data_IF_099872355245
#
_entry.id   IF_099872355245
#
_cell.length_a   1.000
_cell.length_b   1.000
_cell.length_c   1.000
_cell.angle_alpha   90.00
_cell.angle_beta   90.00
_cell.angle_gamma   90.00
#
_symmetry.space_group_name_H-M   'P 1'
#
loop_
_entity.id
_entity.type
_entity.pdbx_description
1 polymer ?
#
# COMPACT_ATOMS: atom_id res chain seq x y z
N UNK A 1 -20.68 -12.70 30.19
CA UNK A 1 -19.34 -12.11 29.84
C UNK A 1 -19.88 -11.01 29.00
N UNK A 2 -20.12 -9.84 29.81
CA UNK A 2 -20.84 -8.62 28.33
C UNK A 2 -20.01 -7.89 27.44
N UNK A 3 -18.37 -8.49 27.39
CA UNK A 3 -17.33 -7.69 26.47
C UNK A 3 -18.28 -8.81 24.90
N UNK A 4 -19.12 -10.01 24.51
CA UNK A 4 -19.69 -10.50 23.70
C UNK A 4 -20.99 -9.56 23.24
N UNK A 5 -21.22 -8.88 23.68
CA UNK A 5 -22.65 -7.95 23.37
C UNK A 5 -22.12 -7.03 23.03
N UNK A 6 -20.67 -5.99 23.67
CA UNK A 6 -20.67 -5.15 22.84
C UNK A 6 -19.27 -5.27 21.45
N UNK A 7 -19.20 -6.80 21.07
CA UNK A 7 -18.67 -6.86 20.03
C UNK A 7 -19.92 -6.53 18.69
N UNK A 8 -21.10 -6.55 18.99
CA UNK A 8 -22.18 -5.90 17.89
C UNK A 8 -22.28 -4.53 17.54
N UNK A 9 -22.05 -3.65 18.66
CA UNK A 9 -21.61 -2.53 18.54
C UNK A 9 -20.59 -1.65 17.29
N UNK A 10 -19.40 -2.98 16.93
CA UNK A 10 -18.25 -2.68 16.04
C UNK A 10 -18.71 -2.57 15.28
N UNK A 11 -20.00 -3.64 13.91
CA UNK A 11 -20.34 -3.47 12.66
C UNK A 11 -20.79 -2.01 12.67
N UNK A 12 -21.51 -1.25 13.98
CA UNK A 12 -21.67 0.02 13.46
C UNK A 12 -20.65 0.93 13.50
N UNK A 13 -19.15 0.21 13.72
CA UNK A 13 -17.89 1.77 13.75
C UNK A 13 -17.31 1.53 12.76
N UNK A 14 -17.84 2.67 11.60
CA UNK A 14 -17.00 2.84 10.56
C UNK A 14 -16.22 4.19 10.87
N UNK A 15 -14.67 3.70 10.66
CA UNK A 15 -13.31 4.34 11.03
C UNK A 15 -12.68 4.96 9.20
N UNK A 16 -13.36 6.15 8.67
CA UNK A 16 -12.84 6.69 7.74
C UNK A 16 -11.61 7.23 7.26
N UNK A 17 -10.85 5.80 6.17
CA UNK A 17 -9.41 5.93 6.31
C UNK A 17 -9.31 6.51 4.67
N UNK A 18 -9.43 8.28 4.70
CA UNK A 18 -9.20 8.42 3.17
C UNK A 18 -7.80 8.65 2.90
N UNK A 19 -6.95 8.07 1.75
CA UNK A 19 -5.92 8.01 1.10
C UNK A 19 -5.49 9.48 1.06
N UNK A 20 -6.55 10.30 0.52
CA UNK A 20 -6.66 11.60 -0.19
C UNK A 20 -7.41 12.51 0.60
N UNK A 21 -7.34 14.33 0.42
CA UNK A 21 -8.04 15.10 0.60
C UNK A 21 -9.20 14.77 0.06
N UNK A 22 -9.40 14.01 -1.09
CA UNK A 22 -10.57 14.31 -2.35
C UNK A 22 -11.13 13.09 -2.49
N UNK A 23 -12.00 12.88 -3.38
CA UNK A 23 -12.84 11.64 -4.12
C UNK A 23 -12.12 10.93 -4.67
N UNK A 24 -11.46 9.87 -4.46
CA UNK A 24 -11.44 9.18 -5.68
C UNK A 24 -11.74 9.05 -7.03
N UNK A 25 -12.94 8.96 -6.97
CA UNK A 25 -14.37 8.95 -8.12
C UNK A 25 -14.18 10.05 -8.91
N UNK A 26 -13.72 10.97 -8.18
CA UNK A 26 -13.78 12.34 -9.12
C UNK A 26 -12.23 12.89 -9.83
N UNK A 27 -11.40 12.02 -9.67
CA UNK A 27 -10.04 11.95 -10.78
C UNK A 27 -10.00 11.41 -11.81
N UNK A 28 -9.46 11.61 -12.94
CA UNK A 28 -9.79 11.08 -13.99
C UNK A 28 -8.41 9.98 -14.67
N UNK A 29 -6.99 10.43 -13.23
CA UNK A 29 -6.17 9.87 -13.65
C UNK A 29 -5.81 9.05 -12.18
N UNK A 30 -5.54 7.53 -12.32
CA UNK A 30 -4.80 6.62 -11.03
C UNK A 30 -4.04 6.33 -10.89
N UNK A 31 -2.90 6.28 -10.35
CA UNK A 31 -1.69 5.39 -10.52
C UNK A 31 -0.84 4.83 -9.08
N UNK A 32 -1.06 3.44 -9.44
CA UNK A 32 -0.62 2.77 -8.12
C UNK A 32 1.19 3.36 -7.80
N UNK A 33 2.36 3.98 -7.52
CA UNK A 33 3.07 3.99 -7.30
C UNK A 33 3.72 3.12 -6.27
N UNK A 34 4.22 2.08 -7.01
CA UNK A 34 5.26 1.12 -5.66
C UNK A 34 6.52 1.62 -5.71
N UNK A 35 7.26 1.40 -4.83
CA UNK A 35 9.14 1.58 -4.73
C UNK A 35 9.26 0.65 -3.76
N UNK A 36 10.30 -0.09 -4.08
CA UNK A 36 11.21 -1.24 -3.05
C UNK A 36 12.63 -0.69 -3.19
N UNK A 37 13.07 -0.97 -1.44
CA UNK A 37 14.56 -1.03 -1.38
C UNK A 37 14.95 -1.87 -0.48
N UNK A 38 16.84 -2.80 -0.57
CA UNK A 38 17.18 -3.08 -0.16
C UNK A 38 18.25 -3.24 0.62
N UNK A 39 18.89 -3.76 1.55
CA UNK A 39 19.79 -3.67 2.52
C UNK A 39 20.35 -4.89 2.83
N UNK A 40 21.35 -5.01 3.40
CA UNK A 40 22.17 -6.30 4.38
C UNK A 40 21.22 -6.74 5.40
N UNK A 41 20.22 -5.75 5.83
CA UNK A 41 19.53 -6.02 7.01
C UNK A 41 18.42 -6.12 6.96
N UNK A 42 17.46 -5.57 5.48
CA UNK A 42 16.47 -5.95 5.30
C UNK A 42 15.47 -5.55 4.24
N UNK A 43 14.87 -6.33 3.79
CA UNK A 43 13.82 -5.68 2.34
C UNK A 43 13.03 -5.12 2.30
N UNK A 44 12.48 -4.19 1.56
CA UNK A 44 11.31 -3.54 1.63
C UNK A 44 10.49 -2.79 0.58
N UNK A 45 8.97 -3.16 0.49
CA UNK A 45 8.35 -1.92 -0.63
C UNK A 45 7.40 -1.42 0.14
N UNK A 46 6.84 -0.29 -0.33
CA UNK A 46 6.02 1.03 -0.18
C UNK A 46 5.36 1.10 -1.36
N UNK A 47 3.92 1.48 -1.14
CA UNK A 47 2.88 1.73 -2.27
C UNK A 47 2.10 2.97 -1.97
N UNK A 48 2.04 4.35 -2.81
CA UNK A 48 1.39 5.67 -2.82
C UNK A 48 0.51 5.59 -3.93
N UNK A 49 -0.63 6.03 -3.43
CA UNK A 49 -1.78 6.26 -4.80
C UNK A 49 -1.51 7.74 -5.15
N UNK A 50 -1.10 7.86 -6.43
CA UNK A 50 -1.09 9.12 -6.90
C UNK A 50 -1.95 9.55 -7.77
N UNK A 51 -2.52 10.64 -7.96
CA UNK A 51 -3.96 11.44 -8.30
C UNK A 51 -3.46 12.23 -8.81
N UNK A 52 -3.98 12.88 -10.39
CA UNK A 52 -4.02 14.63 -10.88
C UNK A 52 -5.34 14.60 -10.55
N UNK A 53 -5.69 15.76 -10.07
CA UNK A 53 -7.07 16.23 -10.23
C UNK A 53 -7.12 17.32 -11.44
N UNK A 54 -8.27 17.87 -11.51
CA UNK A 54 -8.42 18.67 -12.69
C UNK A 54 -7.81 19.99 -12.89
N UNK A 55 -7.66 20.20 -12.45
CA UNK A 55 -6.69 21.35 -12.03
C UNK A 55 -5.23 21.58 -12.26
N UNK A 56 -4.41 20.28 -12.53
CA UNK A 56 -3.26 19.09 -12.89
C UNK A 56 -2.75 19.24 -11.76
N UNK A 57 -2.78 19.57 -10.48
CA UNK A 57 -2.54 19.39 -9.03
C UNK A 57 -1.90 17.65 -8.67
N UNK A 58 -0.85 17.07 -8.43
CA UNK A 58 -0.55 15.86 -8.02
C UNK A 58 -0.57 15.74 -6.49
N UNK A 59 -1.97 14.89 -6.12
CA UNK A 59 -1.79 14.55 -4.88
C UNK A 59 -1.18 13.13 -4.73
N UNK A 60 -0.46 12.87 -3.44
CA UNK A 60 -0.26 11.54 -3.25
C UNK A 60 -0.73 11.20 -1.83
N UNK A 61 -0.91 9.46 -1.73
CA UNK A 61 -1.76 9.11 -0.31
C UNK A 61 -0.63 8.21 -0.28
N UNK A 62 -0.44 7.89 1.07
CA UNK A 62 0.22 6.29 1.34
C UNK A 62 -0.52 5.49 1.50
N UNK A 63 -0.24 4.19 1.13
CA UNK A 63 -1.51 2.78 0.83
C UNK A 63 -0.99 1.67 1.85
N UNK A 64 0.07 1.62 1.90
CA UNK A 64 0.98 -0.09 2.47
C UNK A 64 2.26 0.45 2.14
N UNK A 65 3.03 -0.39 3.64
CA UNK A 65 4.47 -0.62 3.14
C UNK A 65 4.80 -2.00 3.84
N UNK A 66 5.63 -2.58 3.55
CA UNK A 66 6.15 -4.24 3.46
C UNK A 66 7.62 -4.31 3.62
N UNK A 67 7.56 -4.92 5.39
CA UNK A 67 9.48 -5.14 5.56
C UNK A 67 9.61 -6.70 5.81
N UNK A 68 10.45 -7.09 5.10
CA UNK A 68 11.28 -8.32 5.94
C UNK A 68 12.53 -8.29 6.43
N UNK A 69 13.01 -8.46 7.47
CA UNK A 69 14.20 -8.77 7.69
C UNK A 69 14.88 -9.91 6.84
N UNK A 70 16.46 -9.05 6.15
CA UNK A 70 17.10 -10.04 5.41
C UNK A 70 17.90 -10.92 6.35
N UNK A 71 17.72 -12.61 4.84
CA UNK A 71 18.25 -14.00 5.91
C UNK A 71 19.74 -13.47 6.52
N UNK A 72 20.12 -14.24 7.19
CA UNK A 72 21.01 -14.16 7.90
C UNK A 72 22.75 -14.75 7.21
N UNK A 73 22.23 -15.49 6.08
CA UNK A 73 23.03 -16.48 5.00
C UNK A 73 23.43 -15.20 4.33
N UNK A 74 24.58 -16.15 3.73
CA UNK A 74 25.37 -14.77 2.62
C UNK A 74 24.46 -14.47 1.20
N UNK A 75 23.65 -13.57 1.47
CA UNK A 75 22.95 -13.14 -0.21
C UNK A 75 23.32 -12.16 -0.57
N UNK A 76 23.86 -11.78 -1.63
CA UNK A 76 24.43 -10.71 -2.49
C UNK A 76 23.32 -9.43 -2.30
N UNK A 77 23.81 -8.42 -2.17
CA UNK A 77 22.77 -7.12 -2.15
C UNK A 77 21.74 -7.21 -3.57
N UNK A 78 22.48 -7.10 -4.94
CA UNK A 78 21.52 -7.27 -6.05
C UNK A 78 20.21 -8.75 -5.65
N UNK A 79 20.82 -9.84 -5.08
CA UNK A 79 19.82 -10.27 -4.51
C UNK A 79 18.58 -10.22 -3.94
N UNK A 80 19.01 -9.20 -2.84
CA UNK A 80 17.94 -8.60 -1.81
C UNK A 80 17.21 -7.72 -2.78
N UNK A 81 17.87 -6.98 -3.57
CA UNK A 81 17.22 -6.29 -4.40
C UNK A 81 16.20 -6.47 -5.06
N UNK A 82 16.21 -7.47 -5.69
CA UNK A 82 15.81 -8.60 -6.77
C UNK A 82 14.46 -9.12 -5.73
N UNK A 83 14.75 -9.61 -4.26
CA UNK A 83 13.56 -9.92 -3.70
C UNK A 83 12.60 -8.93 -3.03
N UNK A 84 13.05 -7.55 -3.36
CA UNK A 84 12.21 -6.35 -2.47
C UNK A 84 11.52 -6.30 -3.38
N UNK A 85 11.99 -5.78 -4.57
CA UNK A 85 11.23 -6.17 -6.45
C UNK A 85 9.84 -7.29 -6.66
N UNK A 86 10.43 -8.42 -5.79
CA UNK A 86 9.36 -9.37 -5.97
C UNK A 86 7.85 -9.00 -4.52
N UNK A 87 8.42 -8.62 -3.30
CA UNK A 87 7.88 -8.02 -2.33
C UNK A 87 7.19 -6.55 -2.95
N UNK A 88 7.55 -6.21 -3.71
CA UNK A 88 6.81 -5.49 -4.38
C UNK A 88 5.64 -4.89 -5.19
N UNK A 89 5.78 -6.32 -6.04
CA UNK A 89 4.64 -6.72 -7.07
C UNK A 89 3.67 -7.64 -6.12
N UNK A 90 4.39 -8.68 -5.09
CA UNK A 90 2.75 -8.79 -4.42
C UNK A 90 2.29 -7.93 -3.11
N UNK A 91 2.85 -6.72 -3.09
CA UNK A 91 2.04 -5.41 -2.41
C UNK A 91 1.04 -4.96 -3.40
N UNK A 92 1.46 -4.58 -4.41
CA UNK A 92 0.68 -4.06 -6.09
C UNK A 92 -0.44 -5.13 -5.65
N UNK A 93 -0.39 -6.25 -6.04
CA UNK A 93 -0.85 -7.41 -6.46
C UNK A 93 -2.38 -7.74 -5.16
N UNK A 94 -1.71 -7.24 -4.09
CA UNK A 94 -2.77 -7.08 -2.75
C UNK A 94 -3.16 -5.72 -2.93
N UNK A 95 -2.98 -4.51 -3.28
CA UNK A 95 -3.19 -3.91 -3.67
C UNK A 95 -4.66 -3.50 -4.62
N UNK A 96 -4.18 -3.94 -5.50
CA UNK A 96 -5.19 -3.99 -6.84
C UNK A 96 -6.75 -4.96 -6.54
N UNK A 97 -6.35 -6.26 -5.50
CA UNK A 97 -7.23 -6.91 -5.40
C UNK A 97 -8.45 -6.26 -3.92
N UNK A 98 -7.71 -5.76 -3.81
CA UNK A 98 -8.37 -5.05 -1.96
C UNK A 98 -9.24 -3.47 -2.01
N UNK A 99 -8.33 -2.77 -3.03
CA UNK A 99 -8.81 -1.86 -3.61
C UNK A 99 -10.25 -1.37 -3.97
N UNK A 100 -11.26 -0.85 -3.83
CA UNK A 100 -12.68 -0.94 -4.53
C UNK A 100 -12.70 0.25 -5.44
N UNK A 101 -11.59 0.55 -6.24
CA UNK A 101 -11.67 1.39 -7.38
C UNK A 101 -10.07 0.87 -8.11
N UNK A 102 -10.97 0.64 -9.55
CA UNK A 102 -9.94 0.62 -10.54
C UNK A 102 -8.81 1.59 -10.66
N UNK A 103 -7.16 1.13 -10.38
CA UNK A 103 -6.21 1.95 -10.64
C UNK A 103 -5.42 1.41 -11.70
N UNK A 104 -5.23 1.93 -12.26
CA UNK A 104 -3.97 1.60 -13.49
C UNK A 104 -2.62 1.24 -12.59
N UNK A 105 -2.27 -0.15 -12.83
CA UNK A 105 -1.09 -0.31 -12.46
C UNK A 105 0.36 -0.48 -13.52
#
# INVERSE_FOLDING_TARGET
KSWRDSLKSLEQLHVPRPYLPMSLLSAPHRELCVFSDASTMAICAVAYLRVVDEDGHSLVGFCMGKSKVAPHHTTTVPRLELCAAVLAVELADTLIDELDTNIHA
#
